data_IF_004894069555
#
_entry.id   IF_004894069555
#
_cell.length_a   1.000
_cell.length_b   1.000
_cell.length_c   1.000
_cell.angle_alpha   90.00
_cell.angle_beta   90.00
_cell.angle_gamma   90.00
#
_symmetry.space_group_name_H-M   'P 1'
#
loop_
_entity.id
_entity.type
_entity.pdbx_description
1 polymer ?
#
# COMPACT_ATOMS: atom_id res chain seq x y z
N UNK A 1 14.80 1.49 -3.89
CA UNK A 1 13.78 1.42 -3.94
C UNK A 1 13.21 2.80 -3.22
N UNK A 2 12.17 3.52 -3.48
CA UNK A 2 11.63 4.73 -2.57
C UNK A 2 10.40 4.70 -2.16
N UNK A 3 9.69 4.90 -1.36
CA UNK A 3 8.58 5.18 -0.71
C UNK A 3 8.03 6.41 -1.09
N UNK A 4 6.62 6.60 -1.51
CA UNK A 4 5.95 7.73 -2.12
C UNK A 4 6.15 8.23 -0.48
N UNK A 5 5.62 7.69 0.84
CA UNK A 5 5.63 8.65 1.50
C UNK A 5 7.51 8.93 2.27
N UNK A 6 7.70 10.07 1.71
CA UNK A 6 8.89 10.50 1.90
C UNK A 6 9.56 10.35 3.18
N UNK A 7 8.73 10.96 4.23
CA UNK A 7 9.23 11.39 5.62
C UNK A 7 8.93 9.86 6.77
N UNK A 8 8.40 9.30 5.96
CA UNK A 8 8.24 7.96 6.92
C UNK A 8 8.62 6.62 6.41
N UNK A 9 8.89 6.47 4.90
CA UNK A 9 9.56 5.57 4.15
C UNK A 9 10.64 5.44 4.58
N UNK A 10 11.06 3.79 5.29
CA UNK A 10 12.34 3.53 5.73
C UNK A 10 12.80 2.32 4.10
N UNK A 11 13.65 2.94 3.23
CA UNK A 11 13.95 2.80 2.27
C UNK A 11 15.17 2.42 1.78
N UNK A 12 15.69 2.54 0.74
CA UNK A 12 16.96 1.89 0.20
C UNK A 12 18.44 3.48 0.36
N UNK A 13 17.52 4.68 0.99
CA UNK A 13 17.94 5.69 1.62
C UNK A 13 19.00 5.12 2.92
N UNK A 14 18.25 4.29 4.11
CA UNK A 14 19.10 3.83 4.62
C UNK A 14 19.73 2.67 4.75
N UNK A 15 19.70 1.91 3.40
CA UNK A 15 20.19 0.61 3.54
C UNK A 15 21.09 0.37 1.99
N UNK A 16 20.93 1.07 1.14
CA UNK A 16 21.25 0.94 -0.46
C UNK A 16 20.28 0.26 -1.18
N UNK A 17 21.04 0.22 -2.62
CA UNK A 17 20.17 -0.58 -3.65
C UNK A 17 19.96 -2.05 -3.37
N UNK A 18 18.61 -2.47 -3.75
CA UNK A 18 18.06 -4.03 -3.46
C UNK A 18 19.04 -4.59 -4.87
N UNK A 19 19.26 -5.87 -4.45
CA UNK A 19 19.54 -6.45 -5.97
C UNK A 19 18.00 -7.42 -6.49
N UNK A 20 18.17 -7.79 -7.96
CA UNK A 20 17.45 -8.23 -8.70
C UNK A 20 16.54 -9.32 -8.46
N UNK A 21 17.17 -10.31 -8.07
CA UNK A 21 16.75 -11.51 -7.61
C UNK A 21 16.01 -11.48 -6.04
N UNK A 22 15.86 -10.15 -5.34
CA UNK A 22 14.56 -9.71 -4.41
C UNK A 22 13.20 -10.00 -4.74
N UNK A 23 13.17 -8.93 -5.75
CA UNK A 23 12.20 -8.47 -6.92
C UNK A 23 11.07 -9.53 -7.41
N UNK A 24 10.10 -9.84 -6.19
CA UNK A 24 9.08 -10.88 -6.77
C UNK A 24 8.02 -10.45 -7.62
N UNK A 25 7.77 -9.09 -7.90
CA UNK A 25 7.05 -8.71 -8.77
C UNK A 25 6.54 -7.42 -8.92
N UNK A 26 5.54 -7.60 -9.60
CA UNK A 26 5.05 -5.67 -9.53
C UNK A 26 3.44 -5.98 -9.11
N UNK A 27 3.10 -4.49 -8.16
CA UNK A 27 1.73 -4.18 -8.17
C UNK A 27 0.92 -3.95 -9.13
N UNK A 28 -0.18 -4.69 -9.06
CA UNK A 28 -1.58 -4.48 -10.28
C UNK A 28 -2.54 -3.44 -10.27
N UNK A 29 -3.26 -3.98 -9.03
CA UNK A 29 -4.51 -2.88 -8.98
C UNK A 29 -4.88 -3.24 -7.03
N UNK A 30 -5.41 -2.43 -6.33
CA UNK A 30 -5.92 -2.37 -5.48
C UNK A 30 -6.96 -3.51 -4.99
N UNK A 31 -7.47 -4.88 -4.72
CA UNK A 31 -8.23 -5.23 -4.64
C UNK A 31 -9.35 -5.00 -3.27
N UNK A 32 -8.58 -4.75 -1.86
CA UNK A 32 -9.76 -4.53 -1.09
C UNK A 32 -9.07 -3.37 -0.40
N UNK A 33 -9.71 -2.47 0.26
CA UNK A 33 -9.60 -1.16 1.10
C UNK A 33 -10.49 -1.00 2.17
N UNK A 34 -10.38 -0.58 3.60
CA UNK A 34 -10.86 -0.35 4.24
C UNK A 34 -10.47 1.10 5.20
N UNK A 35 -11.36 1.67 6.21
CA UNK A 35 -10.68 2.42 6.86
C UNK A 35 -10.83 1.38 8.32
N UNK A 36 -9.81 1.46 8.80
CA UNK A 36 -9.02 0.49 9.82
C UNK A 36 -9.56 1.79 11.61
N UNK A 37 -9.45 2.64 11.44
CA UNK A 37 -9.33 3.71 12.33
C UNK A 37 -10.86 3.85 12.86
N UNK A 38 -11.96 3.40 12.02
CA UNK A 38 -12.92 3.95 12.31
C UNK A 38 -13.56 3.38 13.62
N UNK A 39 -14.39 4.67 14.64
CA UNK A 39 -14.53 3.74 15.55
C UNK A 39 -16.19 3.33 15.44
N UNK A 40 -16.45 3.08 14.36
CA UNK A 40 -17.70 2.45 14.23
C UNK A 40 -17.69 0.89 14.08
N UNK A 41 -18.50 0.11 14.54
CA UNK A 41 -18.43 -1.30 14.77
C UNK A 41 -18.53 -2.28 13.34
N UNK A 42 -17.33 -3.23 13.06
CA UNK A 42 -17.51 -3.75 11.87
C UNK A 42 -17.04 -2.50 10.95
N UNK A 43 -15.63 -1.85 10.69
CA UNK A 43 -15.22 -1.57 9.57
C UNK A 43 -15.15 -1.98 8.77
N UNK A 44 -14.34 -3.48 8.67
CA UNK A 44 -14.41 -4.36 7.49
C UNK A 44 -15.84 -4.20 6.75
N UNK A 45 -16.53 -3.69 6.89
CA UNK A 45 -17.69 -3.96 6.14
C UNK A 45 -18.33 -2.75 5.97
N UNK A 46 -18.44 -1.67 6.83
CA UNK A 46 -19.27 -0.08 6.81
C UNK A 46 -18.47 0.70 6.37
N UNK A 47 -16.75 0.90 6.30
CA UNK A 47 -15.96 1.88 5.93
C UNK A 47 -15.12 1.50 4.52
N UNK A 48 -15.49 0.34 3.91
CA UNK A 48 -15.04 -0.24 2.57
C UNK A 48 -14.73 1.13 1.66
N UNK A 49 -13.73 1.61 1.15
CA UNK A 49 -13.32 2.41 0.29
C UNK A 49 -13.37 2.28 -1.55
N UNK A 50 -14.53 2.55 -1.62
CA UNK A 50 -15.25 1.88 -2.69
C UNK A 50 -14.02 2.20 -4.18
N UNK A 51 -14.18 3.93 -3.40
CA UNK A 51 -13.41 4.24 -4.63
C UNK A 51 -11.60 4.10 -5.16
N UNK A 52 -11.02 3.24 -4.14
CA UNK A 52 -9.64 2.39 -4.56
C UNK A 52 -9.38 1.40 -5.03
N UNK A 53 -10.62 0.24 -4.95
CA UNK A 53 -11.04 -0.99 -5.43
C UNK A 53 -10.67 -0.78 -6.83
N UNK A 54 -10.30 -1.59 -7.11
CA UNK A 54 -9.86 -2.27 -8.64
C UNK A 54 -9.04 -0.86 -9.43
N UNK A 55 -8.54 -0.50 -9.13
CA UNK A 55 -8.04 0.97 -9.57
C UNK A 55 -6.83 0.72 -9.97
N UNK A 56 -6.26 0.30 -10.93
CA UNK A 56 -5.05 0.20 -11.54
C UNK A 56 -3.60 0.65 -11.01
N UNK A 57 -2.70 0.66 -10.35
CA UNK A 57 -1.56 1.40 -10.37
C UNK A 57 -0.62 1.67 -11.59
N UNK A 58 -0.88 2.45 -12.07
CA UNK A 58 0.33 3.51 -12.76
C UNK A 58 1.57 3.70 -12.42
#
# INVERSE_FOLDING_TARGET
>A
MLGDNRETSLDSRYWGLLEGWRLEGRVVFTYFSYNRDSFRPFPWLREIRWDRIARGID
#
